data_IF_041333681704
#
_entry.id   IF_041333681704
#
_cell.length_a   1.000
_cell.length_b   1.000
_cell.length_c   1.000
_cell.angle_alpha   90.00
_cell.angle_beta   90.00
_cell.angle_gamma   90.00
#
_symmetry.space_group_name_H-M   'P 1'
#
loop_
_entity.id
_entity.type
_entity.pdbx_description
1 polymer ?
#
# COMPACT_ATOMS: atom_id res chain seq x y z
N UNK A 1 -36.78 80.95 -12.01
CA UNK A 1 -35.98 80.20 -11.67
C UNK A 1 -36.78 78.85 -10.94
N UNK A 2 -36.85 77.90 -11.68
CA UNK A 2 -37.87 76.51 -11.78
C UNK A 2 -37.00 75.77 -10.72
N UNK A 3 -37.60 75.20 -9.66
CA UNK A 3 -36.82 74.20 -9.05
C UNK A 3 -36.83 72.64 -9.72
N UNK A 4 -36.00 71.63 -9.74
CA UNK A 4 -36.07 70.52 -9.73
C UNK A 4 -35.79 69.48 -9.03
N UNK A 5 -37.48 68.86 -8.38
CA UNK A 5 -36.93 67.94 -7.11
C UNK A 5 -36.86 66.50 -8.12
N UNK A 6 -36.06 65.71 -7.62
CA UNK A 6 -36.22 64.37 -8.23
C UNK A 6 -35.94 63.21 -6.94
N UNK A 7 -37.42 62.57 -6.78
CA UNK A 7 -37.20 61.76 -6.19
C UNK A 7 -36.46 60.49 -6.59
N UNK A 8 -35.28 59.82 -5.47
CA UNK A 8 -34.67 58.49 -6.13
C UNK A 8 -35.67 57.21 -5.41
N UNK A 9 -36.27 56.38 -6.21
CA UNK A 9 -37.02 55.10 -6.40
C UNK A 9 -35.94 54.17 -5.83
N UNK A 10 -35.37 53.63 -4.30
CA UNK A 10 -34.63 52.24 -4.53
C UNK A 10 -35.46 50.91 -5.09
N UNK A 11 -34.98 50.10 -5.43
CA UNK A 11 -36.07 49.25 -5.62
C UNK A 11 -35.28 47.95 -4.81
N UNK A 12 -36.04 47.27 -3.77
CA UNK A 12 -35.97 46.19 -2.61
C UNK A 12 -35.28 44.82 -3.34
N UNK A 13 -34.14 45.01 -3.65
CA UNK A 13 -33.24 43.56 -4.59
C UNK A 13 -34.24 42.46 -3.18
N UNK A 14 -34.51 41.42 -4.02
CA UNK A 14 -35.68 40.31 -3.37
C UNK A 14 -34.48 39.31 -3.04
N UNK A 15 -33.72 39.22 -1.52
CA UNK A 15 -32.64 37.84 -1.51
C UNK A 15 -33.97 36.41 -1.26
N UNK A 16 -33.72 35.41 -2.79
CA UNK A 16 -34.31 34.33 -2.51
C UNK A 16 -33.05 33.18 -1.86
N UNK A 17 -33.24 33.37 -0.52
CA UNK A 17 -32.81 32.02 -0.06
C UNK A 17 -32.66 30.74 -0.85
N UNK A 18 -31.78 30.26 -1.50
CA UNK A 18 -31.38 29.10 -1.97
C UNK A 18 -31.01 28.35 -1.25
N UNK A 19 -31.80 27.43 -0.80
CA UNK A 19 -31.65 26.34 -0.17
C UNK A 19 -30.82 25.32 -1.11
N UNK A 20 -29.32 25.58 -1.39
CA UNK A 20 -28.80 24.79 -2.12
C UNK A 20 -28.45 23.29 -1.36
N UNK A 21 -28.52 22.52 -1.76
CA UNK A 21 -28.31 21.25 -0.74
C UNK A 21 -26.50 21.19 -0.90
N UNK A 22 -26.57 21.08 0.30
CA UNK A 22 -24.59 20.70 -0.01
C UNK A 22 -24.58 19.30 -0.25
N UNK A 23 -23.80 19.89 -1.46
CA UNK A 23 -22.77 18.55 -1.92
C UNK A 23 -22.12 17.69 -0.90
N UNK A 24 -21.85 16.51 -0.42
CA UNK A 24 -21.49 16.03 0.10
C UNK A 24 -19.94 15.88 -1.30
N UNK A 25 -18.94 16.72 -0.71
CA UNK A 25 -17.68 16.76 -1.78
C UNK A 25 -16.15 15.92 -1.40
N UNK A 26 -16.55 14.71 -1.44
CA UNK A 26 -15.51 14.05 -0.89
C UNK A 26 -14.42 13.57 -1.89
N UNK A 27 -14.59 14.50 -3.23
CA UNK A 27 -13.41 14.52 -4.15
C UNK A 27 -11.98 15.66 -4.06
N UNK A 28 -12.03 16.82 -3.00
CA UNK A 28 -11.04 17.41 -2.73
C UNK A 28 -10.25 17.55 -1.83
N UNK A 29 -9.10 17.33 -1.82
CA UNK A 29 -8.23 17.46 -0.14
C UNK A 29 -8.49 19.11 0.21
N UNK A 30 -9.84 19.67 0.21
CA UNK A 30 -9.79 20.95 1.02
C UNK A 30 -9.97 20.33 2.46
N UNK A 31 -9.47 20.70 3.17
CA UNK A 31 -9.84 20.76 4.65
C UNK A 31 -10.50 21.90 4.78
N UNK A 32 -12.07 21.82 4.52
CA UNK A 32 -13.40 22.12 5.32
C UNK A 32 -13.61 22.03 6.19
N UNK A 33 -13.06 21.27 6.99
CA UNK A 33 -12.70 20.60 8.66
C UNK A 33 -12.12 21.32 9.24
N UNK A 34 -12.12 22.64 9.74
CA UNK A 34 -11.20 23.35 10.73
C UNK A 34 -11.18 22.51 11.83
N UNK A 35 -10.00 21.79 12.67
CA UNK A 35 -9.82 20.85 13.44
C UNK A 35 -10.46 21.70 14.75
N UNK A 36 -10.41 23.26 14.76
CA UNK A 36 -11.58 23.69 15.72
C UNK A 36 -12.79 23.37 15.57
N UNK A 37 -13.25 23.00 14.92
CA UNK A 37 -14.67 22.97 14.94
C UNK A 37 -15.32 21.61 14.81
N UNK A 38 -14.72 20.70 14.36
CA UNK A 38 -14.84 19.13 14.25
C UNK A 38 -13.85 17.99 14.83
N UNK A 39 -14.21 17.33 15.80
CA UNK A 39 -13.55 16.45 16.64
C UNK A 39 -13.06 15.04 15.85
N UNK A 40 -13.06 15.28 14.55
CA UNK A 40 -12.64 14.04 13.61
C UNK A 40 -12.07 14.86 12.23
N UNK A 41 -10.84 15.30 11.95
CA UNK A 41 -10.69 15.66 10.81
C UNK A 41 -10.12 14.52 9.86
N UNK A 42 -10.86 14.55 8.45
CA UNK A 42 -10.20 13.43 7.61
C UNK A 42 -8.78 13.51 7.37
N UNK A 43 -7.87 14.64 8.15
CA UNK A 43 -6.26 14.27 8.01
C UNK A 43 -5.82 12.70 8.75
N UNK A 44 -6.93 12.92 10.23
CA UNK A 44 -6.36 12.16 10.98
C UNK A 44 -7.14 10.74 11.03
N UNK A 45 -7.90 10.73 10.31
CA UNK A 45 -8.52 9.49 9.51
C UNK A 45 -7.68 8.82 8.86
N UNK A 46 -7.46 9.67 7.49
CA UNK A 46 -6.27 9.05 6.76
C UNK A 46 -4.80 8.95 7.51
N UNK A 47 -4.43 8.98 8.51
CA UNK A 47 -3.06 8.62 9.07
C UNK A 47 -3.29 8.08 10.04
N UNK A 48 -4.38 7.46 10.50
CA UNK A 48 -4.97 6.22 11.32
C UNK A 48 -4.94 4.48 10.52
N UNK A 49 -5.19 5.04 9.09
CA UNK A 49 -5.18 4.40 7.81
C UNK A 49 -3.59 4.00 7.74
N UNK A 50 -2.96 5.28 7.43
CA UNK A 50 -1.22 5.12 7.38
C UNK A 50 -0.47 4.17 8.46
N UNK A 51 -1.12 4.31 9.59
CA UNK A 51 -0.34 4.00 11.02
C UNK A 51 -0.35 2.62 10.46
N UNK A 52 -1.74 2.56 10.29
CA UNK A 52 -1.91 0.17 10.39
C UNK A 52 -1.04 -0.47 8.96
N UNK A 53 -1.04 0.70 8.33
CA UNK A 53 0.19 -0.13 7.01
C UNK A 53 1.28 -0.24 7.33
N UNK A 54 1.59 0.88 8.15
CA UNK A 54 3.66 0.89 8.47
C UNK A 54 3.40 -0.43 9.35
N UNK A 55 2.63 -0.24 10.10
CA UNK A 55 2.81 -1.70 11.11
C UNK A 55 2.71 -2.88 10.40
N UNK A 56 2.04 -3.26 9.49
CA UNK A 56 2.16 -4.30 8.50
C UNK A 56 3.16 -4.84 8.18
N UNK A 57 3.81 -3.62 7.69
CA UNK A 57 4.96 -3.40 6.81
C UNK A 57 5.94 -3.93 7.59
N UNK A 58 6.25 -3.34 8.89
CA UNK A 58 7.02 -3.35 9.62
C UNK A 58 7.23 -4.59 9.98
N UNK A 59 6.05 -5.62 10.39
CA UNK A 59 5.89 -7.09 10.62
C UNK A 59 6.42 -7.83 9.59
N UNK A 60 6.16 -7.17 8.42
CA UNK A 60 6.44 -7.86 6.92
C UNK A 60 7.72 -8.12 6.36
N UNK A 61 8.51 -6.82 6.76
CA UNK A 61 9.98 -6.75 6.84
C UNK A 61 10.47 -7.78 7.59
N UNK A 62 10.03 -7.81 9.03
CA UNK A 62 10.89 -8.37 9.76
C UNK A 62 11.19 -9.89 9.70
N UNK A 63 9.70 -10.73 8.85
CA UNK A 63 9.53 -11.90 9.07
C UNK A 63 10.30 -12.38 7.61
N UNK A 64 10.38 -11.23 6.72
CA UNK A 64 11.11 -11.55 5.36
C UNK A 64 12.94 -11.28 5.77
N UNK A 65 13.83 -10.37 6.84
CA UNK A 65 14.50 -11.16 7.21
C UNK A 65 14.87 -12.17 8.26
N UNK A 66 13.90 -13.11 9.01
CA UNK A 66 13.71 -13.90 9.26
C UNK A 66 13.83 -15.44 8.30
N UNK A 67 12.71 -15.55 7.04
CA UNK A 67 13.22 -16.20 6.33
C UNK A 67 14.55 -16.07 5.68
N UNK A 68 15.10 -15.06 5.29
CA UNK A 68 16.58 -14.94 4.64
C UNK A 68 17.85 -15.49 5.62
N UNK A 69 17.37 -15.26 6.66
CA UNK A 69 18.09 -16.26 7.44
C UNK A 69 18.52 -17.90 7.84
N UNK A 70 17.10 -18.33 7.77
CA UNK A 70 16.41 -19.75 8.27
C UNK A 70 17.08 -19.82 7.24
N UNK A 71 17.30 -19.88 5.86
CA UNK A 71 17.63 -20.31 4.55
C UNK A 71 18.76 -21.43 4.76
N UNK A 72 18.92 -22.49 4.36
CA UNK A 72 20.51 -23.09 4.66
C UNK A 72 21.90 -22.27 3.36
N UNK A 73 22.66 -22.28 3.68
CA UNK A 73 23.83 -21.70 3.12
C UNK A 73 24.40 -22.65 1.90
N UNK A 74 24.29 -24.18 1.84
CA UNK A 74 25.16 -24.99 1.14
C UNK A 74 23.99 -25.03 -0.41
N UNK A 75 24.72 -23.96 -0.83
CA UNK A 75 24.11 -24.11 -2.73
C UNK A 75 25.07 -24.95 -3.20
N UNK A 76 24.44 -26.22 -3.54
CA UNK A 76 24.98 -26.98 -4.42
C UNK A 76 25.07 -26.78 -6.32
N UNK A 77 25.42 -26.31 -6.73
CA UNK A 77 25.84 -26.29 -7.82
C UNK A 77 25.60 -27.13 -8.71
N UNK A 78 26.21 -28.93 -8.14
CA UNK A 78 26.54 -29.76 -9.40
C UNK A 78 25.72 -30.84 -9.22
N UNK A 79 25.23 -31.01 -10.89
CA UNK A 79 24.49 -32.12 -11.16
C UNK A 79 23.05 -31.83 -11.02
N UNK A 80 21.99 -32.81 -10.60
CA UNK A 80 20.57 -32.84 -10.62
C UNK A 80 19.96 -31.93 -9.39
N UNK A 81 20.95 -31.46 -8.63
CA UNK A 81 21.05 -30.42 -8.03
C UNK A 81 20.73 -28.66 -8.26
N UNK A 82 20.96 -29.16 -9.37
CA UNK A 82 21.08 -27.65 -10.10
C UNK A 82 19.92 -26.59 -10.19
N UNK A 83 18.66 -27.48 -10.52
CA UNK A 83 17.35 -26.69 -10.60
C UNK A 83 16.91 -26.25 -9.05
N UNK A 84 17.07 -27.15 -8.20
CA UNK A 84 16.55 -26.29 -7.02
C UNK A 84 17.74 -25.14 -6.50
N UNK A 85 19.11 -25.15 -6.28
CA UNK A 85 19.79 -24.32 -6.42
C UNK A 85 19.04 -22.77 -6.82
N UNK A 86 18.83 -23.05 -7.75
CA UNK A 86 18.18 -21.80 -8.97
C UNK A 86 16.81 -21.37 -7.91
N UNK A 87 16.04 -22.58 -7.94
CA UNK A 87 15.04 -21.84 -6.90
C UNK A 87 14.42 -21.55 -5.98
N UNK A 88 15.60 -21.76 -5.38
CA UNK A 88 16.06 -21.27 -4.12
C UNK A 88 16.88 -19.66 -3.48
N UNK A 89 17.94 -20.03 -5.31
CA UNK A 89 18.33 -18.43 -5.42
C UNK A 89 16.86 -17.72 -5.76
N UNK A 90 16.66 -17.75 -6.80
CA UNK A 90 15.06 -17.45 -6.97
C UNK A 90 14.63 -16.76 -5.83
N UNK A 91 13.96 -17.21 -5.01
CA UNK A 91 12.96 -17.40 -3.82
C UNK A 91 13.39 -16.51 -2.79
N UNK A 92 14.96 -16.53 -2.61
CA UNK A 92 16.11 -15.73 -2.03
C UNK A 92 16.36 -14.23 -2.32
N UNK A 93 16.33 -14.37 -3.56
CA UNK A 93 16.15 -12.59 -4.46
C UNK A 93 14.57 -12.18 -4.56
N UNK A 94 14.65 -13.04 -4.42
CA UNK A 94 12.48 -12.19 -4.52
C UNK A 94 12.71 -11.83 -2.82
N UNK A 95 12.11 -13.08 -2.32
CA UNK A 95 12.32 -12.43 -0.69
C UNK A 95 13.02 -10.90 0.04
N UNK A 96 14.71 -11.01 -0.61
CA UNK A 96 14.96 -9.59 -0.36
C UNK A 96 15.01 -8.51 -1.13
N UNK A 97 14.31 -8.51 -2.22
CA UNK A 97 13.21 -7.96 -2.63
C UNK A 97 11.70 -7.22 -2.31
N UNK A 98 11.08 -8.02 -1.35
CA UNK A 98 10.28 -7.91 -0.34
C UNK A 98 10.28 -7.22 0.83
N UNK A 99 11.50 -7.37 1.57
CA UNK A 99 12.19 -6.69 2.14
C UNK A 99 12.54 -5.29 2.21
N UNK A 100 12.87 -5.09 0.87
CA UNK A 100 13.38 -4.00 0.67
C UNK A 100 12.31 -2.60 0.56
N UNK A 101 10.98 -3.50 0.01
CA UNK A 101 9.65 -2.77 -0.47
C UNK A 101 9.26 -2.28 1.06
N UNK A 102 9.19 -3.50 1.53
CA UNK A 102 8.63 -3.33 3.19
C UNK A 102 9.41 -1.95 3.68
N UNK A 103 10.57 -2.35 3.76
CA UNK A 103 11.38 -1.15 4.71
C UNK A 103 11.59 0.35 4.00
N UNK A 104 11.61 0.19 2.15
CA UNK A 104 10.85 1.30 1.67
C UNK A 104 9.52 2.21 2.23
N UNK A 105 8.38 1.42 2.40
CA UNK A 105 6.96 1.70 2.97
C UNK A 105 7.06 1.92 3.94
N UNK A 106 7.49 1.54 4.92
CA UNK A 106 7.42 1.57 6.25
C UNK A 106 8.26 2.83 6.55
N UNK A 107 9.14 3.23 6.11
CA UNK A 107 10.08 4.41 5.99
C UNK A 107 9.29 5.74 5.44
N UNK A 108 8.93 5.61 5.14
CA UNK A 108 7.92 6.78 4.25
C UNK A 108 6.76 6.95 4.89
N UNK A 109 6.07 5.96 5.31
CA UNK A 109 4.90 5.96 5.82
C UNK A 109 4.50 6.90 7.51
N UNK A 110 5.93 6.09 7.82
CA UNK A 110 6.35 6.54 9.30
C UNK A 110 6.68 8.18 9.25
N UNK A 111 7.84 8.40 8.47
CA UNK A 111 8.56 9.97 8.54
C UNK A 111 7.21 10.77 8.43
N UNK A 112 6.39 10.51 7.10
CA UNK A 112 5.34 11.26 6.62
C UNK A 112 4.31 11.23 8.01
N UNK A 113 4.07 10.36 8.67
CA UNK A 113 2.71 10.42 9.94
C UNK A 113 3.66 10.63 11.30
N UNK A 114 5.35 11.21 11.28
CA UNK A 114 5.65 11.59 12.37
C UNK A 114 5.44 12.92 12.26
N UNK A 115 6.11 13.89 11.06
CA UNK A 115 5.99 14.79 10.62
C UNK A 115 4.32 15.53 10.55
N UNK A 116 3.78 15.05 10.06
CA UNK A 116 2.34 15.47 10.05
C UNK A 116 1.45 15.75 11.88
N UNK A 117 1.94 14.73 12.49
CA UNK A 117 1.67 14.93 13.77
C UNK A 117 2.05 16.03 14.62
N UNK A 118 3.34 16.20 14.08
CA UNK A 118 3.86 17.02 14.75
C UNK A 118 3.73 18.31 14.20
N UNK A 119 3.48 18.77 13.04
CA UNK A 119 3.11 20.12 12.61
C UNK A 119 1.02 20.41 13.16
N UNK A 120 0.70 18.89 13.21
CA UNK A 120 -0.77 19.65 14.19
C UNK A 120 -0.68 19.73 14.70
N UNK A 121 0.58 19.63 15.74
CA UNK A 121 0.19 20.22 17.24
C UNK A 121 1.25 21.27 17.55
N UNK A 122 1.85 22.02 16.40
CA UNK A 122 2.68 23.17 16.69
C UNK A 122 1.95 24.49 16.54
N UNK A 123 0.49 24.35 17.25
CA UNK A 123 -0.08 25.56 17.28
C UNK A 123 -1.21 25.96 16.36
N UNK A 124 -2.12 27.25 16.37
CA UNK A 124 -2.56 27.41 15.26
C UNK A 124 -1.96 28.01 14.00
N UNK A 125 -1.01 28.21 13.44
CA UNK A 125 -0.49 27.95 12.50
C UNK A 125 0.42 26.89 11.48
N UNK A 126 0.34 25.61 12.52
CA UNK A 126 0.90 24.64 12.97
C UNK A 126 -0.03 23.68 11.89
N UNK A 127 -1.33 23.55 12.08
CA UNK A 127 -2.32 23.17 11.05
C UNK A 127 -2.31 23.20 9.55
N UNK A 128 -2.19 24.57 9.18
CA UNK A 128 -2.36 25.27 7.89
C UNK A 128 -0.54 24.32 7.20
N UNK A 129 0.20 24.83 8.24
CA UNK A 129 1.60 24.06 7.30
C UNK A 129 1.29 22.16 7.25
N UNK A 130 0.87 22.13 8.63
CA UNK A 130 0.99 20.60 8.41
C UNK A 130 -0.15 19.81 7.04
N UNK A 131 -0.98 20.89 6.58
CA UNK A 131 -2.05 20.88 5.57
C UNK A 131 -0.76 20.46 4.32
N UNK A 132 -0.26 22.28 3.90
CA UNK A 132 0.61 21.59 2.77
C UNK A 132 1.48 20.97 2.48
N UNK A 133 2.11 20.38 3.62
CA UNK A 133 2.78 19.36 3.98
C UNK A 133 2.63 18.37 3.35
N UNK A 134 1.06 17.51 3.45
CA UNK A 134 0.36 16.52 3.59
C UNK A 134 0.24 16.74 2.00
N UNK A 135 -0.92 17.54 1.31
CA UNK A 135 -0.76 17.84 -0.24
C UNK A 135 0.13 18.18 -0.81
N UNK A 136 1.85 18.26 -0.44
CA UNK A 136 2.43 18.20 -1.20
C UNK A 136 2.94 16.97 -2.40
N UNK A 137 3.42 17.91 -3.63
CA UNK A 137 3.06 16.75 -4.91
C UNK A 137 4.12 15.89 -4.35
N UNK A 138 5.58 15.97 -4.14
CA UNK A 138 6.81 15.49 -3.59
C UNK A 138 6.14 14.29 -3.01
N UNK A 139 5.55 14.84 -2.01
CA UNK A 139 5.10 13.69 -0.80
C UNK A 139 3.98 12.91 -1.23
N UNK A 140 3.45 13.21 -1.75
CA UNK A 140 2.15 12.37 -2.58
C UNK A 140 2.73 11.20 -3.42
N UNK A 141 3.56 11.76 -4.09
CA UNK A 141 4.01 10.58 -5.30
C UNK A 141 4.77 9.66 -4.35
N UNK A 142 5.85 10.10 -3.36
CA UNK A 142 6.33 9.03 -2.27
C UNK A 142 5.17 7.75 -1.83
N UNK A 143 4.23 8.37 -1.22
CA UNK A 143 2.83 7.65 -0.45
C UNK A 143 2.36 6.82 -1.47
N UNK A 144 1.98 7.14 -2.42
CA UNK A 144 1.62 6.20 -3.59
C UNK A 144 2.28 5.14 -3.93
N UNK A 145 3.73 5.51 -4.23
CA UNK A 145 4.58 4.67 -4.48
C UNK A 145 5.02 3.80 -3.30
N UNK A 146 4.81 4.07 -2.13
CA UNK A 146 4.92 3.50 -0.44
C UNK A 146 3.94 2.57 -0.38
N UNK A 147 2.63 2.92 -0.81
CA UNK A 147 0.93 1.73 -1.17
C UNK A 147 1.66 0.81 -2.70
N UNK A 148 2.11 0.99 -3.19
CA UNK A 148 2.31 0.44 -4.23
C UNK A 148 3.25 -0.81 -3.70
N UNK A 149 3.94 -0.39 -3.15
CA UNK A 149 5.65 -1.25 -2.97
C UNK A 149 4.63 -2.26 -1.61
N UNK A 150 3.54 -1.62 -1.21
CA UNK A 150 3.27 -2.82 -0.31
C UNK A 150 2.44 -3.78 -0.43
N UNK A 151 1.69 -3.32 -1.79
CA UNK A 151 1.07 -4.12 -2.60
C UNK A 151 1.32 -4.94 -3.00
N UNK A 152 2.22 -4.81 -3.72
CA UNK A 152 3.30 -5.89 -4.30
C UNK A 152 4.35 -6.98 -3.47
N UNK A 153 4.68 -6.29 -2.06
CA UNK A 153 5.59 -7.09 -1.31
C UNK A 153 5.10 -8.01 -0.83
N UNK A 154 3.45 -8.21 -0.68
CA UNK A 154 2.57 -9.23 0.21
C UNK A 154 2.34 -10.43 -1.14
N UNK A 155 2.08 -10.03 -2.22
CA UNK A 155 1.90 -10.56 -3.54
C UNK A 155 3.67 -11.65 -3.47
N UNK A 156 4.31 -11.09 -3.48
CA UNK A 156 6.04 -11.27 -3.61
C UNK A 156 6.40 -12.60 -2.80
N UNK A 157 5.85 -12.14 -1.10
CA UNK A 157 6.18 -12.32 -0.15
C UNK A 157 6.05 -13.79 0.00
N UNK A 158 4.15 -13.83 -0.41
CA UNK A 158 3.77 -15.55 -0.52
C UNK A 158 4.41 -16.41 -1.38
N UNK A 159 4.64 -15.61 -2.47
CA UNK A 159 5.51 -16.34 -3.54
C UNK A 159 6.51 -16.84 -3.15
N UNK A 160 7.87 -16.02 -2.61
CA UNK A 160 9.14 -16.15 -2.26
C UNK A 160 8.86 -16.89 -0.77
N UNK A 161 7.74 -17.27 -0.12
CA UNK A 161 7.99 -17.85 1.04
C UNK A 161 7.52 -19.91 0.10
N UNK A 162 6.75 -19.83 -0.59
CA UNK A 162 6.63 -21.06 -1.39
C UNK A 162 7.67 -21.56 -2.49
N UNK A 163 8.73 -20.68 -2.60
CA UNK A 163 9.62 -21.33 -3.26
C UNK A 163 10.80 -21.81 -2.37
N UNK A 164 10.51 -21.17 -0.88
CA UNK A 164 11.80 -21.53 0.59
C UNK A 164 11.28 -23.08 0.45
N UNK A 165 9.95 -22.87 1.14
CA UNK A 165 9.17 -24.52 1.20
C UNK A 165 9.48 -25.25 0.52
N UNK A 166 9.44 -25.42 -0.82
CA UNK A 166 9.95 -26.28 -1.91
C UNK A 166 11.58 -26.66 -1.61
N UNK A 167 11.99 -25.84 -1.56
CA UNK A 167 13.55 -26.22 -1.49
C UNK A 167 13.67 -26.51 0.22
N UNK A 168 13.29 -26.63 1.07
CA UNK A 168 12.91 -27.29 2.29
C UNK A 168 12.28 -28.21 2.41
N UNK A 169 11.60 -28.67 1.94
CA UNK A 169 10.64 -29.89 1.81
C UNK A 169 11.94 -30.92 1.19
N UNK A 170 12.27 -29.99 -0.27
CA UNK A 170 13.26 -31.09 -1.34
C UNK A 170 14.34 -31.71 -0.70
N UNK A 171 15.02 -30.83 0.63
CA UNK A 171 16.51 -31.04 1.13
C UNK A 171 16.44 -31.51 2.27
N UNK A 172 15.67 -31.34 3.44
CA UNK A 172 15.30 -32.09 4.37
C UNK A 172 14.92 -33.07 4.71
N UNK A 173 13.96 -33.30 3.26
CA UNK A 173 13.53 -34.79 3.55
C UNK A 173 13.92 -35.78 2.36
N UNK A 174 15.06 -35.52 2.46
CA UNK A 174 16.38 -36.57 2.27
C UNK A 174 16.86 -37.50 3.70
N UNK A 175 16.50 -38.21 4.06
CA UNK A 175 17.26 -38.99 5.21
C UNK A 175 18.69 -39.34 5.37
N UNK A 176 19.27 -38.63 6.42
CA UNK A 176 21.19 -38.73 6.51
C UNK A 176 20.64 -40.37 7.24
N UNK A 177 20.64 -41.09 6.48
CA UNK A 177 20.53 -42.75 7.07
C UNK A 177 21.62 -43.60 6.23
N UNK A 178 22.99 -43.83 6.78
CA UNK A 178 23.85 -45.04 7.04
C UNK A 178 22.67 -46.67 6.76
N UNK A 179 22.77 -47.21 5.78
CA UNK A 179 22.86 -48.46 6.03
C UNK A 179 20.80 -49.13 5.46
N UNK A 180 20.24 -48.29 4.99
CA UNK A 180 19.00 -48.51 4.60
C UNK A 180 18.65 -48.88 2.92
N UNK A 181 18.24 -50.53 2.48
CA UNK A 181 18.07 -50.69 1.22
C UNK A 181 17.87 -49.84 -0.20
N UNK A 182 18.22 -49.20 -1.34
CA UNK A 182 18.58 -48.59 -2.07
C UNK A 182 17.01 -48.38 -2.38
N UNK A 183 16.44 -49.55 -2.45
CA UNK A 183 14.93 -49.56 -2.86
C UNK A 183 14.01 -48.47 -2.04
N UNK A 184 13.68 -48.54 -0.51
CA UNK A 184 12.83 -47.73 0.24
C UNK A 184 13.42 -45.94 0.00
N UNK A 185 14.85 -46.44 0.06
CA UNK A 185 15.21 -44.72 -0.30
C UNK A 185 14.72 -43.60 -1.58
N UNK A 186 14.48 -44.41 -2.42
CA UNK A 186 14.06 -44.08 -3.83
C UNK A 186 12.67 -43.51 -3.42
N UNK A 187 11.88 -44.72 -3.17
CA UNK A 187 10.20 -44.64 -2.94
C UNK A 187 9.98 -43.14 -1.93
N UNK A 188 10.80 -43.22 -0.53
CA UNK A 188 10.18 -41.90 0.09
C UNK A 188 10.82 -40.69 -0.29
N UNK A 189 12.26 -40.67 -1.56
CA UNK A 189 12.49 -39.49 -1.96
C UNK A 189 11.18 -38.52 -3.04
N UNK A 190 10.88 -39.72 -4.02
CA UNK A 190 9.75 -39.59 -4.90
C UNK A 190 8.84 -39.27 -4.22
N UNK A 191 8.15 -39.42 -2.90
CA UNK A 191 7.17 -38.52 -1.79
C UNK A 191 7.74 -37.07 -1.41
N UNK A 192 8.75 -37.09 -1.00
CA UNK A 192 9.21 -35.29 -0.60
C UNK A 192 8.98 -34.67 -1.92
N UNK A 193 9.54 -35.37 -3.09
CA UNK A 193 9.45 -34.46 -4.47
C UNK A 193 7.55 -34.12 -4.68
N UNK A 194 7.33 -35.04 -4.77
CA UNK A 194 5.76 -34.66 -4.73
C UNK A 194 5.19 -33.83 -3.78
N UNK A 195 5.35 -33.88 -2.72
CA UNK A 195 4.97 -32.87 -1.55
C UNK A 195 5.41 -31.72 -2.06
N UNK A 196 6.66 -31.32 -2.49
CA UNK A 196 7.45 -29.97 -2.84
C UNK A 196 6.65 -29.46 -3.54
N UNK A 197 6.72 -30.09 -4.65
CA UNK A 197 5.82 -29.40 -6.01
C UNK A 197 4.35 -29.46 -5.38
N UNK A 198 3.58 -29.51 -4.94
CA UNK A 198 2.30 -29.97 -4.74
C UNK A 198 2.55 -28.23 -3.41
N UNK A 199 3.13 -28.21 -2.77
CA UNK A 199 3.33 -27.35 -1.89
C UNK A 199 3.73 -25.74 -2.66
N UNK A 200 4.88 -25.57 -3.51
CA UNK A 200 4.54 -24.83 -4.51
C UNK A 200 3.59 -24.04 -5.16
N UNK A 201 2.75 -25.50 -6.04
CA UNK A 201 1.54 -25.08 -6.68
C UNK A 201 0.51 -24.63 -5.88
N UNK A 202 0.59 -24.85 -4.53
CA UNK A 202 -0.37 -24.31 -3.78
C UNK A 202 -0.26 -23.10 -3.41
N UNK A 203 1.01 -22.83 -3.05
CA UNK A 203 1.53 -21.21 -2.91
C UNK A 203 1.31 -19.88 -3.70
N UNK A 204 1.57 -20.80 -5.17
CA UNK A 204 1.49 -19.92 -6.12
C UNK A 204 0.56 -19.66 -6.60
N UNK A 205 -0.80 -20.55 -6.59
CA UNK A 205 -2.36 -20.43 -6.71
C UNK A 205 -2.84 -19.30 -5.58
N UNK A 206 -2.30 -19.50 -4.13
CA UNK A 206 -2.72 -18.08 -3.57
C UNK A 206 -1.85 -16.86 -3.46
N UNK A 207 -0.90 -17.33 -4.11
CA UNK A 207 -0.54 -15.50 -4.70
C UNK A 207 -1.17 -15.23 -5.93
N UNK A 208 -1.40 -15.81 -6.97
CA UNK A 208 -2.34 -15.80 -7.77
C UNK A 208 -3.55 -14.99 -7.51
N UNK A 209 -4.24 -15.93 -6.51
CA UNK A 209 -5.35 -15.64 -6.01
C UNK A 209 -5.89 -14.32 -5.07
N UNK A 210 -4.48 -13.93 -4.26
CA UNK A 210 -4.09 -13.08 -3.92
C UNK A 210 -3.78 -11.48 -4.76
N UNK A 211 -3.28 -11.37 -5.42
CA UNK A 211 -2.84 -10.84 -6.75
C UNK A 211 -4.00 -10.63 -7.76
N UNK A 212 -5.21 -11.46 -7.87
CA UNK A 212 -6.16 -11.00 -8.47
C UNK A 212 -7.25 -10.11 -7.35
N UNK A 213 -7.05 -10.47 -6.06
CA UNK A 213 -8.15 -9.98 -5.04
C UNK A 213 -7.74 -8.63 -4.52
N UNK A 214 -6.22 -8.31 -4.59
CA UNK A 214 -5.53 -6.39 -5.05
C UNK A 214 -6.20 -5.68 -5.78
N UNK A 215 -6.35 -6.61 -7.43
CA UNK A 215 -6.45 -5.68 -8.48
C UNK A 215 -7.53 -5.82 -8.14
N UNK A 216 -8.61 -6.58 -8.37
CA UNK A 216 -10.12 -6.06 -8.45
C UNK A 216 -10.62 -4.93 -7.10
N UNK A 217 -9.84 -4.98 -5.88
CA UNK A 217 -10.10 -3.95 -5.24
C UNK A 217 -9.60 -2.04 -5.96
N UNK A 218 -8.20 -2.57 -6.05
CA UNK A 218 -7.78 -1.39 -7.04
C UNK A 218 -8.75 -1.24 -8.38
N UNK A 219 -9.25 -1.76 -8.77
CA UNK A 219 -10.35 -1.42 -10.06
C UNK A 219 -11.14 -0.76 -9.40
N UNK A 220 -12.19 -1.05 -8.07
CA UNK A 220 -13.49 -0.70 -7.65
C UNK A 220 -13.44 0.40 -7.26
N UNK A 221 -12.28 0.53 -6.59
CA UNK A 221 -11.70 2.02 -5.85
C UNK A 221 -11.57 3.17 -7.41
N UNK A 222 -11.12 2.54 -8.01
CA UNK A 222 -10.47 3.92 -9.17
C UNK A 222 -12.32 3.69 -10.33
N UNK A 223 -12.69 3.09 -10.22
CA UNK A 223 -14.12 2.98 -10.90
C UNK A 223 -14.97 3.93 -9.47
N UNK A 224 -14.95 3.61 -8.69
CA UNK A 224 -15.99 4.64 -7.95
C UNK A 224 -15.17 5.93 -7.78
N UNK A 225 -13.86 6.44 -7.99
CA UNK A 225 -12.93 7.95 -7.84
C UNK A 225 -13.24 8.55 -8.80
N UNK A 226 -13.12 7.96 -10.50
CA UNK A 226 -13.55 8.55 -11.07
C UNK A 226 -14.95 9.06 -11.57
N UNK A 227 -16.04 8.19 -11.16
CA UNK A 227 -17.35 8.51 -10.92
C UNK A 227 -17.47 10.02 -10.09
N UNK A 228 -16.83 10.06 -9.24
CA UNK A 228 -16.81 11.54 -8.50
C UNK A 228 -16.43 12.40 -9.53
N UNK A 229 -14.83 12.55 -9.85
CA UNK A 229 -14.71 13.27 -10.67
C UNK A 229 -15.03 14.13 -11.64
N UNK A 230 -15.84 13.02 -12.41
CA UNK A 230 -17.03 13.25 -13.34
C UNK A 230 -18.28 13.88 -13.33
N UNK A 231 -18.68 13.95 -11.54
CA UNK A 231 -20.10 14.72 -10.94
C UNK A 231 -19.27 16.19 -10.76
N UNK A 232 -18.29 16.54 -10.73
CA UNK A 232 -17.24 17.66 -10.47
C UNK A 232 -16.15 18.38 -11.44
N UNK A 233 -16.16 18.07 -13.06
CA UNK A 233 -15.10 17.83 -13.83
C UNK A 233 -14.34 19.40 -14.06
N UNK A 234 -15.17 20.56 -13.32
CA UNK A 234 -14.62 21.60 -13.50
C UNK A 234 -14.06 22.43 -12.32
N UNK A 235 -13.92 21.60 -11.06
CA UNK A 235 -13.46 22.43 -9.33
C UNK A 235 -12.25 22.02 -9.43
N UNK A 236 -11.87 20.89 -9.69
CA UNK A 236 -10.51 19.88 -9.20
C UNK A 236 -9.56 20.54 -9.89
N UNK A 237 -9.80 21.12 -11.30
CA UNK A 237 -8.58 21.00 -12.18
C UNK A 237 -8.46 23.09 -12.21
N UNK A 238 -9.76 23.33 -11.68
CA UNK A 238 -9.42 25.09 -11.27
C UNK A 238 -8.10 25.06 -10.04
N UNK A 239 -8.54 24.22 -9.06
CA UNK A 239 -7.62 24.13 -7.77
C UNK A 239 -6.26 24.05 -7.88
N UNK A 240 -6.12 23.35 -9.10
CA UNK A 240 -4.51 22.93 -9.05
C UNK A 240 -4.00 24.15 -10.31
N UNK A 241 -4.70 24.43 -10.82
CA UNK A 241 -4.17 25.73 -11.74
C UNK A 241 -4.08 27.15 -11.30
N UNK A 242 -4.46 27.88 -10.03
CA UNK A 242 -4.99 28.79 -9.77
C UNK A 242 -3.83 29.57 -8.37
N UNK A 243 -2.80 28.50 -8.38
CA UNK A 243 -1.51 28.91 -7.39
C UNK A 243 -0.19 29.18 -8.13
N UNK A 244 -0.16 30.44 -7.49
CA UNK A 244 1.31 31.25 -8.74
C UNK A 244 2.54 30.10 -7.89
#
# INVERSE_FOLDING_TARGET
MRPLSTSGHVPHSRMTLETGGMPDREGTAELTNDPRFFTENVIDKRLAAFEAVAIVTEIMAAEAVKQCFELSKEFAFTGNLFVIAIMQLTGFIMMVLVMFMDLVACSVLSLQLFFTIRLMTAGPTGFDKAARFYTDRRMWIWRERAIFCVKWSIVGFMMSSGFMLCVKFYLDGAPEVEMESMHMKNEEYQGHKILAVLVLVLFTVLSAALAHLMMQHQRVFDESYSSVEMLYPGEMHAHLMTRP
#
